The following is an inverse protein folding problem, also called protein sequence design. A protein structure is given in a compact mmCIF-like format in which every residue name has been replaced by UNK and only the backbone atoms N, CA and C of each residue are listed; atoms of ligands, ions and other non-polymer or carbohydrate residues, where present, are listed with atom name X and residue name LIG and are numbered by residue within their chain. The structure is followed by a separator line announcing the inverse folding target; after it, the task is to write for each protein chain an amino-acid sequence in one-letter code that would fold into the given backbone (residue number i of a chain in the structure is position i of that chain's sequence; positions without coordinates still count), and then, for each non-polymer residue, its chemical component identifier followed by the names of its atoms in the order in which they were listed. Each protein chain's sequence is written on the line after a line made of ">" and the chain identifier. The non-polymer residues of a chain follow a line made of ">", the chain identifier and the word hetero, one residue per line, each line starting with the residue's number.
data_IF_839228542439
#
_entry.id   IF_839228542439
#
_cell.length_a   1.000
_cell.length_b   1.000
_cell.length_c   1.000
_cell.angle_alpha   90.00
_cell.angle_beta   90.00
_cell.angle_gamma   90.00
#
_symmetry.space_group_name_H-M   'P 1'
#
loop_
_entity.id
_entity.type
_entity.pdbx_description
1 polymer ?
#
# COMPACT_ATOMS: atom_id res chain seq x y z
N UNK A 1 -29.02 -22.89 3.94
CA UNK A 1 -30.08 -21.86 4.15
C UNK A 1 -29.25 -21.10 3.16
N UNK A 2 -29.90 -20.47 1.77
CA UNK A 2 -31.22 -20.49 1.06
C UNK A 2 -31.01 -20.72 0.07
N UNK A 3 -31.82 -21.47 -0.52
CA UNK A 3 -32.78 -21.75 -1.86
C UNK A 3 -32.64 -20.46 -2.98
N UNK A 4 -32.63 -21.72 -4.28
CA UNK A 4 -33.12 -21.16 -5.25
C UNK A 4 -33.82 -20.10 -6.19
N UNK A 5 -33.70 -19.70 -7.20
CA UNK A 5 -34.45 -20.14 -8.34
C UNK A 5 -34.17 -20.00 -10.11
N UNK A 6 -34.41 -21.50 -10.18
CA UNK A 6 -34.65 -21.85 -11.59
C UNK A 6 -35.79 -21.00 -12.53
N UNK A 7 -35.58 -20.63 -13.75
CA UNK A 7 -36.42 -20.13 -14.31
C UNK A 7 -35.86 -20.66 -15.44
N UNK A 8 -36.24 -21.75 -16.49
CA UNK A 8 -37.10 -22.03 -17.63
C UNK A 8 -36.99 -20.85 -18.99
N UNK A 9 -36.95 -21.65 -19.46
CA UNK A 9 -36.81 -21.20 -21.03
C UNK A 9 -38.20 -22.13 -21.72
N UNK A 10 -39.28 -21.51 -22.39
CA UNK A 10 -40.43 -22.52 -23.20
C UNK A 10 -39.66 -21.78 -24.44
N UNK A 11 -40.09 -23.20 -25.59
CA UNK A 11 -40.18 -23.96 -26.87
C UNK A 11 -41.57 -23.59 -27.18
N UNK A 12 -41.24 -22.74 -28.57
CA UNK A 12 -42.41 -22.79 -29.25
C UNK A 12 -43.59 -22.38 -29.46
N UNK A 13 -44.41 -21.58 -29.77
CA UNK A 13 -45.60 -21.72 -30.78
C UNK A 13 -46.12 -20.77 -32.21
N UNK A 14 -45.87 -21.93 -33.28
CA UNK A 14 -46.14 -21.25 -34.41
C UNK A 14 -47.51 -19.98 -34.50
N UNK A 15 -47.28 -18.90 -35.51
CA UNK A 15 -48.53 -18.38 -36.08
C UNK A 15 -48.09 -17.50 -37.45
N UNK A 16 -48.69 -18.02 -38.15
CA UNK A 16 -49.18 -17.07 -39.42
C UNK A 16 -48.73 -15.97 -40.44
N UNK A 17 -47.37 -16.46 -40.72
CA UNK A 17 -47.63 -15.51 -42.11
C UNK A 17 -49.06 -14.73 -42.69
N UNK A 18 -49.15 -13.28 -42.10
CA UNK A 18 -50.41 -12.63 -42.87
C UNK A 18 -49.90 -11.91 -43.86
N UNK A 19 -49.60 -12.46 -45.58
CA UNK A 19 -50.02 -11.14 -46.59
C UNK A 19 -50.40 -10.27 -46.08
N UNK A 20 -50.18 -8.69 -46.02
CA UNK A 20 -50.50 -8.14 -45.93
C UNK A 20 -50.89 -7.19 -47.41
N UNK A 21 -51.66 -7.25 -48.01
CA UNK A 21 -52.26 -6.98 -49.07
C UNK A 21 -51.82 -5.34 -49.53
N UNK A 22 -51.14 -5.32 -50.67
CA UNK A 22 -50.94 -3.42 -51.18
C UNK A 22 -52.17 -3.09 -51.91
N UNK A 23 -52.70 -2.62 -50.43
CA UNK A 23 -53.86 -1.72 -50.71
C UNK A 23 -53.21 0.11 -50.67
N UNK A 24 -52.92 0.51 -51.94
CA UNK A 24 -52.75 2.22 -52.18
C UNK A 24 -54.27 2.68 -51.47
N UNK A 25 -53.41 3.40 -50.35
CA UNK A 25 -54.52 4.57 -49.48
C UNK A 25 -53.59 5.69 -49.69
N UNK A 26 -53.75 6.33 -51.08
CA UNK A 26 -53.54 7.86 -51.20
C UNK A 26 -54.07 8.92 -49.77
N UNK A 27 -55.00 8.22 -48.49
CA UNK A 27 -55.60 9.19 -47.86
C UNK A 27 -54.43 8.89 -46.97
N UNK A 28 -53.46 8.50 -46.83
CA UNK A 28 -52.48 8.59 -45.50
C UNK A 28 -51.70 9.10 -45.01
N UNK A 29 -50.88 10.17 -46.45
CA UNK A 29 -49.81 10.93 -45.79
C UNK A 29 -50.51 11.98 -45.49
N UNK A 30 -51.99 12.80 -45.79
CA UNK A 30 -52.23 13.95 -45.13
C UNK A 30 -52.32 13.83 -43.74
N UNK A 31 -52.89 12.54 -43.21
CA UNK A 31 -53.54 11.93 -42.01
C UNK A 31 -51.88 11.59 -41.67
N UNK A 32 -50.66 11.41 -41.85
CA UNK A 32 -50.01 11.04 -41.25
C UNK A 32 -48.66 12.20 -41.01
N UNK A 33 -48.92 12.78 -41.78
CA UNK A 33 -48.68 14.57 -41.91
C UNK A 33 -48.83 15.39 -40.98
N UNK A 34 -50.18 15.17 -40.72
CA UNK A 34 -51.02 16.10 -39.80
C UNK A 34 -50.96 15.58 -38.26
N UNK A 35 -50.79 13.99 -38.10
CA UNK A 35 -50.30 13.42 -36.84
C UNK A 35 -48.77 13.40 -36.46
N UNK A 36 -48.37 14.00 -37.47
CA UNK A 36 -46.47 13.76 -37.28
C UNK A 36 -45.77 15.74 -37.29
N UNK A 37 -46.58 16.57 -37.45
CA UNK A 37 -46.75 18.18 -37.65
C UNK A 37 -47.87 18.57 -37.32
N UNK A 38 -48.30 18.28 -35.77
CA UNK A 38 -49.48 19.05 -35.34
C UNK A 38 -48.46 20.66 -35.55
N UNK A 39 -49.20 21.69 -35.78
CA UNK A 39 -48.64 23.22 -36.10
C UNK A 39 -48.94 23.13 -37.85
N UNK A 40 -48.71 22.45 -38.30
CA UNK A 40 -49.00 22.46 -39.83
C UNK A 40 -50.08 23.63 -39.99
N UNK A 41 -51.49 22.79 -39.67
CA UNK A 41 -52.92 23.65 -39.87
C UNK A 41 -52.97 24.94 -39.35
N UNK A 42 -52.19 25.59 -38.32
CA UNK A 42 -52.40 26.79 -37.80
C UNK A 42 -51.44 27.90 -38.40
N UNK A 43 -50.77 27.60 -39.38
CA UNK A 43 -50.15 28.63 -40.60
C UNK A 43 -50.93 28.88 -41.79
N UNK A 44 -50.98 30.41 -41.66
CA UNK A 44 -51.53 30.73 -42.63
C UNK A 44 -51.18 30.34 -44.51
N UNK A 45 -51.99 30.44 -45.30
CA UNK A 45 -51.47 29.70 -46.67
C UNK A 45 -49.90 30.86 -47.62
N UNK A 46 -50.07 32.13 -46.71
CA UNK A 46 -48.93 33.09 -46.69
C UNK A 46 -47.48 32.33 -45.97
N UNK A 47 -47.71 32.18 -45.36
CA UNK A 47 -47.01 31.67 -43.87
C UNK A 47 -46.18 30.10 -44.10
N UNK A 48 -47.26 29.59 -44.82
CA UNK A 48 -46.72 28.00 -45.63
C UNK A 48 -46.05 27.63 -46.85
N UNK A 49 -46.30 28.63 -47.85
CA UNK A 49 -45.65 29.29 -48.65
C UNK A 49 -44.05 29.91 -48.61
N UNK A 50 -43.82 31.11 -47.61
CA UNK A 50 -42.79 31.26 -46.73
C UNK A 50 -41.49 30.29 -46.30
N UNK A 51 -42.36 29.12 -45.90
CA UNK A 51 -42.05 27.68 -45.06
C UNK A 51 -41.28 27.17 -45.88
N UNK A 52 -41.93 26.69 -46.90
CA UNK A 52 -41.76 25.72 -48.25
C UNK A 52 -40.74 26.10 -49.06
N UNK A 53 -40.62 27.48 -49.51
CA UNK A 53 -39.77 28.74 -50.80
C UNK A 53 -38.58 28.97 -49.67
N UNK A 54 -38.32 28.30 -47.84
CA UNK A 54 -37.09 28.88 -47.43
C UNK A 54 -36.40 27.81 -46.73
N UNK A 55 -35.57 26.82 -46.85
CA UNK A 55 -34.96 25.61 -46.43
C UNK A 55 -34.90 25.58 -44.72
N UNK A 56 -33.91 26.69 -44.63
CA UNK A 56 -33.85 27.73 -43.05
C UNK A 56 -35.52 27.71 -42.39
N UNK A 57 -36.19 28.16 -42.76
CA UNK A 57 -36.94 28.13 -42.23
C UNK A 57 -37.75 26.91 -41.72
N UNK A 58 -37.65 25.79 -42.94
CA UNK A 58 -38.29 24.43 -42.57
C UNK A 58 -37.47 23.61 -42.02
N UNK A 59 -36.11 23.99 -41.47
CA UNK A 59 -35.13 23.59 -40.58
C UNK A 59 -35.25 23.88 -39.23
N UNK A 60 -35.94 24.87 -38.99
CA UNK A 60 -35.89 25.93 -37.50
C UNK A 60 -37.38 24.87 -37.16
N UNK A 61 -38.44 24.84 -37.91
CA UNK A 61 -39.62 24.17 -37.84
C UNK A 61 -39.26 22.72 -37.34
N UNK A 62 -38.89 21.63 -38.03
CA UNK A 62 -38.09 20.77 -37.88
C UNK A 62 -37.42 20.58 -36.72
N UNK A 63 -36.59 21.25 -36.71
CA UNK A 63 -35.90 21.39 -35.24
C UNK A 63 -37.00 21.30 -34.04
N UNK A 64 -37.72 22.71 -33.85
CA UNK A 64 -38.65 22.76 -33.03
C UNK A 64 -39.55 21.62 -32.74
N UNK A 65 -39.62 20.43 -33.63
CA UNK A 65 -40.71 19.42 -33.52
C UNK A 65 -40.32 18.85 -32.00
N UNK A 66 -41.49 18.16 -31.34
CA UNK A 66 -41.00 18.20 -30.20
C UNK A 66 -40.05 16.60 -29.97
N UNK A 67 -40.27 15.75 -31.21
CA UNK A 67 -39.35 14.66 -31.43
C UNK A 67 -38.01 15.19 -31.69
N UNK A 68 -37.60 15.73 -32.10
CA UNK A 68 -36.32 16.35 -32.31
C UNK A 68 -36.03 17.37 -31.30
N UNK A 69 -36.38 17.77 -30.73
CA UNK A 69 -35.77 18.44 -29.39
C UNK A 69 -35.57 18.13 -28.21
N UNK A 70 -36.45 16.17 -28.30
CA UNK A 70 -36.41 15.64 -27.12
C UNK A 70 -35.12 14.41 -27.33
N UNK A 71 -34.56 14.27 -28.67
CA UNK A 71 -33.20 13.85 -29.17
C UNK A 71 -32.18 14.97 -29.11
N UNK A 72 -32.14 16.10 -28.98
CA UNK A 72 -31.25 16.87 -28.92
C UNK A 72 -31.34 16.94 -27.04
N UNK A 73 -32.43 16.89 -26.49
CA UNK A 73 -32.17 17.10 -25.16
C UNK A 73 -31.18 16.18 -24.69
N UNK A 74 -31.96 15.13 -25.02
CA UNK A 74 -31.56 13.73 -24.56
C UNK A 74 -29.80 13.83 -24.85
N UNK A 75 -29.28 14.34 -25.88
CA UNK A 75 -27.70 14.40 -26.51
C UNK A 75 -27.54 15.29 -25.38
N UNK A 76 -27.73 16.50 -25.31
CA UNK A 76 -27.51 17.78 -24.48
C UNK A 76 -27.16 16.78 -22.75
N UNK A 77 -28.15 16.16 -22.10
CA UNK A 77 -28.03 15.26 -20.74
C UNK A 77 -27.03 14.48 -21.00
N UNK A 78 -26.71 13.70 -22.19
CA UNK A 78 -25.51 12.75 -22.08
C UNK A 78 -24.45 13.33 -22.17
N UNK A 79 -24.28 14.51 -23.15
CA UNK A 79 -23.05 15.10 -22.61
C UNK A 79 -22.41 16.04 -21.68
N UNK A 80 -23.58 16.58 -20.70
CA UNK A 80 -23.09 17.01 -19.27
C UNK A 80 -22.75 15.68 -18.78
N UNK A 81 -23.56 14.57 -18.50
CA UNK A 81 -23.57 13.29 -17.96
C UNK A 81 -21.59 12.88 -17.86
N UNK A 82 -21.59 12.86 -19.42
CA UNK A 82 -20.21 12.54 -20.22
C UNK A 82 -19.10 13.36 -19.20
N UNK A 83 -19.41 14.43 -20.04
CA UNK A 83 -18.56 15.58 -19.06
C UNK A 83 -18.38 15.81 -17.14
N UNK A 84 -19.08 15.26 -16.63
CA UNK A 84 -19.48 15.36 -15.17
C UNK A 84 -18.34 14.40 -15.02
N UNK A 85 -18.67 13.00 -15.70
CA UNK A 85 -17.81 11.33 -15.22
C UNK A 85 -16.61 11.35 -15.90
N UNK A 86 -16.44 12.08 -17.07
CA UNK A 86 -14.97 12.32 -17.11
C UNK A 86 -14.18 13.13 -16.15
N UNK A 87 -14.70 14.47 -15.62
CA UNK A 87 -14.43 15.44 -14.59
C UNK A 87 -13.70 14.88 -13.63
N UNK A 88 -14.82 13.82 -12.54
CA UNK A 88 -14.80 13.12 -11.62
C UNK A 88 -13.50 11.96 -11.81
N UNK A 89 -14.08 11.09 -12.87
CA UNK A 89 -12.91 10.33 -13.06
C UNK A 89 -11.24 10.98 -13.14
N UNK A 90 -10.48 12.05 -13.89
CA UNK A 90 -9.67 12.69 -13.25
C UNK A 90 -9.63 13.16 -12.43
N UNK A 91 -10.47 13.96 -11.67
CA UNK A 91 -10.36 13.82 -9.98
C UNK A 91 -9.98 13.30 -9.37
N UNK A 92 -10.42 12.06 -9.21
CA UNK A 92 -9.81 10.55 -9.00
C UNK A 92 -8.95 10.35 -9.26
N UNK A 93 -8.48 9.89 -10.18
CA UNK A 93 -6.97 9.88 -10.67
C UNK A 93 -5.82 10.50 -10.49
N UNK A 94 -5.81 11.92 -10.43
CA UNK A 94 -5.18 12.68 -9.90
C UNK A 94 -4.56 12.57 -8.39
N UNK A 95 -5.79 12.36 -7.20
CA UNK A 95 -5.98 12.16 -6.05
C UNK A 95 -5.72 10.74 -5.87
N UNK A 96 -5.47 9.81 -6.55
CA UNK A 96 -4.98 8.54 -6.55
C UNK A 96 -3.55 8.74 -6.78
N UNK A 97 -3.00 9.31 -7.90
CA UNK A 97 -1.94 9.30 -7.85
C UNK A 97 -0.81 10.10 -7.31
N UNK A 98 -1.62 11.45 -6.17
CA UNK A 98 -0.65 11.72 -5.28
C UNK A 98 -0.77 11.53 -4.07
N UNK A 99 -1.41 10.31 -4.39
CA UNK A 99 -1.41 9.28 -2.89
C UNK A 99 -0.54 8.50 -3.04
N UNK A 100 -0.15 7.35 -3.90
CA UNK A 100 0.67 6.96 -4.66
C UNK A 100 2.20 7.83 -4.35
N UNK A 101 2.09 8.45 -4.86
CA UNK A 101 3.47 9.04 -5.21
C UNK A 101 3.98 9.31 -3.61
N UNK A 102 2.93 9.80 -2.74
CA UNK A 102 3.04 10.27 -1.41
C UNK A 102 3.61 8.66 -0.42
N UNK A 103 2.91 7.80 -0.87
CA UNK A 103 3.63 6.41 -0.31
C UNK A 103 4.54 6.30 -0.52
N UNK A 104 5.00 6.42 -2.26
CA UNK A 104 6.64 6.03 -2.62
C UNK A 104 7.69 6.58 -1.80
N UNK A 105 7.06 8.20 -1.50
CA UNK A 105 8.05 9.08 -0.88
C UNK A 105 8.32 8.39 0.69
N UNK A 106 7.49 8.26 1.22
CA UNK A 106 7.23 7.50 2.60
C UNK A 106 8.29 6.38 2.86
N UNK A 107 7.74 5.17 1.80
CA UNK A 107 8.48 3.95 1.34
C UNK A 107 10.22 3.66 1.65
N UNK A 108 10.32 5.40 0.75
CA UNK A 108 11.73 5.21 0.34
C UNK A 108 12.34 5.80 1.73
N UNK A 109 12.35 6.39 2.44
CA UNK A 109 12.15 7.68 3.93
C UNK A 109 12.34 6.01 4.94
N UNK A 110 11.42 5.47 4.89
CA UNK A 110 11.25 4.53 6.00
C UNK A 110 12.14 3.41 5.20
N UNK A 111 12.67 3.38 4.36
CA UNK A 111 13.87 2.09 4.06
C UNK A 111 15.24 2.76 3.85
N UNK A 112 15.34 4.14 3.83
CA UNK A 112 16.79 5.13 4.11
C UNK A 112 16.54 4.90 6.36
N UNK A 113 15.33 4.72 6.45
CA UNK A 113 15.65 5.22 8.32
C UNK A 113 15.77 3.63 9.10
N UNK A 114 15.47 2.38 8.17
CA UNK A 114 15.78 1.01 8.13
C UNK A 114 17.12 0.53 8.44
N UNK A 115 17.56 1.10 7.38
CA UNK A 115 18.64 1.02 6.71
C UNK A 115 19.86 1.68 8.12
N UNK A 116 19.74 3.01 8.38
CA UNK A 116 20.22 3.49 9.73
C UNK A 116 19.99 2.87 10.80
N UNK A 117 18.95 2.54 11.06
CA UNK A 117 18.80 1.66 12.40
C UNK A 117 19.92 0.11 12.19
N UNK A 118 19.54 -0.15 11.06
CA UNK A 118 20.50 -1.42 10.89
C UNK A 118 22.24 -1.31 11.18
N UNK A 119 22.53 -0.61 10.90
CA UNK A 119 23.76 0.58 10.52
C UNK A 119 24.05 0.71 11.69
N UNK A 120 23.54 1.54 12.86
CA UNK A 120 23.56 1.78 14.07
C UNK A 120 23.63 0.51 15.20
N UNK A 121 22.25 -0.42 15.30
CA UNK A 121 22.57 -1.84 15.64
C UNK A 121 24.03 -2.59 15.48
N UNK A 122 24.65 -2.28 14.13
CA UNK A 122 25.65 -3.34 13.93
C UNK A 122 26.93 -2.60 14.71
N UNK A 123 26.93 -1.17 15.01
CA UNK A 123 27.88 -0.68 15.37
C UNK A 123 27.59 -0.40 16.99
N UNK A 124 26.52 -0.75 17.03
CA UNK A 124 26.64 -0.82 18.65
C UNK A 124 26.76 -2.52 18.87
N UNK A 125 26.71 -3.66 18.18
CA UNK A 125 26.91 -4.95 18.38
C UNK A 125 28.82 -4.97 18.08
N UNK A 126 29.10 -4.46 17.58
CA UNK A 126 30.51 -4.08 17.37
C UNK A 126 31.32 -3.53 18.60
N UNK A 127 31.18 -2.05 18.70
CA UNK A 127 31.45 -1.69 19.89
C UNK A 127 31.54 -2.62 21.05
N UNK A 128 30.09 -3.20 21.45
CA UNK A 128 29.82 -4.03 22.45
C UNK A 128 30.32 -5.64 22.62
N UNK A 129 30.73 -6.22 21.48
CA UNK A 129 31.54 -7.39 20.71
C UNK A 129 30.55 -8.33 21.58
N UNK A 130 30.96 -9.74 21.72
CA UNK A 130 30.71 -10.63 22.60
C UNK A 130 31.35 -10.48 23.66
N UNK A 131 30.01 -10.75 25.03
CA UNK A 131 30.75 -10.81 26.28
C UNK A 131 31.44 -11.87 27.05
N UNK A 132 31.16 -12.94 26.07
CA UNK A 132 31.61 -14.27 26.67
C UNK A 132 33.21 -14.44 26.33
N UNK A 133 33.72 -13.61 25.14
CA UNK A 133 35.29 -13.94 24.97
C UNK A 133 35.86 -12.98 25.85
N UNK A 134 35.33 -12.10 26.55
CA UNK A 134 35.58 -11.16 27.24
C UNK A 134 35.77 -11.33 28.79
N UNK A 135 35.03 -12.26 28.78
CA UNK A 135 34.76 -12.80 30.29
C UNK A 135 35.88 -14.04 30.48
N UNK A 136 35.77 -14.96 29.22
CA UNK A 136 37.09 -16.27 29.43
C UNK A 136 38.53 -15.53 29.55
N UNK A 137 38.71 -14.22 28.54
CA UNK A 137 40.06 -13.47 28.83
C UNK A 137 40.52 -12.97 30.10
N UNK A 138 39.35 -12.44 30.77
CA UNK A 138 38.97 -11.79 32.37
C UNK A 138 39.76 -13.33 33.44
N UNK A 139 38.62 -14.34 33.28
CA UNK A 139 39.33 -15.62 34.10
C UNK A 139 40.68 -16.38 33.99
N UNK A 140 40.72 -16.21 32.56
CA UNK A 140 42.49 -16.58 32.26
C UNK A 140 43.46 -15.42 32.93
N UNK A 141 43.33 -14.31 32.94
CA UNK A 141 44.09 -13.38 33.96
C UNK A 141 43.87 -13.25 35.20
N UNK A 142 42.86 -13.61 35.84
CA UNK A 142 42.40 -14.08 37.28
C UNK A 142 43.45 -15.09 37.49
N UNK A 143 43.24 -16.32 36.68
CA UNK A 143 43.41 -17.65 37.37
C UNK A 143 45.74 -17.28 36.94
N UNK A 144 45.85 -16.38 35.93
CA UNK A 144 47.46 -16.40 35.99
C UNK A 144 47.60 -15.17 37.05
N UNK A 145 46.58 -14.66 37.81
CA UNK A 145 47.33 -13.50 38.98
C UNK A 145 47.21 -14.14 39.85
N UNK A 146 46.69 -15.19 40.14
CA UNK A 146 46.47 -16.40 41.47
C UNK A 146 47.96 -17.38 41.71
N UNK A 147 48.20 -17.75 39.88
CA UNK A 147 49.18 -18.56 39.43
C UNK A 147 50.54 -18.18 40.02
N UNK A 148 50.70 -16.82 40.14
CA UNK A 148 51.83 -15.69 39.74
C UNK A 148 52.00 -15.39 41.64
N UNK A 149 50.77 -15.51 42.36
CA UNK A 149 50.96 -15.61 43.37
C UNK A 149 51.26 -16.99 44.40
N UNK A 150 50.93 -18.05 44.00
CA UNK A 150 51.14 -19.37 43.96
C UNK A 150 52.72 -19.48 43.62
N UNK A 151 52.93 -19.37 42.88
CA UNK A 151 54.40 -19.13 42.67
C UNK A 151 56.01 -18.60 43.27
N UNK A 152 55.41 -17.51 43.67
CA UNK A 152 56.30 -16.36 44.67
C UNK A 152 55.75 -16.94 46.02
N UNK A 153 54.84 -17.18 46.72
CA UNK A 153 54.89 -18.13 48.18
C UNK A 153 55.45 -19.67 47.29
N UNK A 154 55.86 -20.48 46.81
CA UNK A 154 56.88 -21.73 46.24
C UNK A 154 58.50 -21.03 46.67
N UNK A 155 58.28 -20.40 45.66
CA UNK A 155 60.05 -19.62 45.45
C UNK A 155 60.30 -19.00 47.39
N UNK A 156 59.19 -18.53 48.13
CA UNK A 156 59.43 -18.19 49.36
C UNK A 156 59.79 -19.53 50.34
N UNK A 157 59.24 -20.67 50.31
CA UNK A 157 59.28 -21.54 51.13
C UNK A 157 59.93 -22.29 50.42
N UNK A 158 61.11 -22.34 49.29
CA UNK A 158 62.33 -22.52 48.81
C UNK A 158 63.70 -21.90 49.04
N UNK A 159 63.50 -20.71 50.16
CA UNK A 159 64.62 -19.69 50.12
C UNK A 159 64.87 -18.85 49.44
N UNK A 160 64.45 -18.73 47.96
CA UNK A 160 65.10 -18.16 47.04
C UNK A 160 64.65 -16.89 46.96
N UNK A 161 63.77 -16.35 47.69
CA UNK A 161 63.59 -14.87 47.99
C UNK A 161 63.78 -14.08 49.53
N UNK A 162 64.12 -13.21 50.10
CA UNK A 162 64.41 -12.79 51.37
C UNK A 162 62.98 -12.28 51.93
N UNK A 163 62.64 -12.37 53.67
CA UNK A 163 61.53 -12.11 53.80
C UNK A 163 61.00 -10.74 53.57
N UNK A 164 61.29 -9.58 53.63
CA UNK A 164 61.04 -8.27 53.34
C UNK A 164 60.35 -7.90 51.46
N UNK A 165 61.85 -8.62 51.11
CA UNK A 165 61.19 -8.76 49.39
C UNK A 165 59.77 -9.26 49.23
N UNK A 166 59.84 -10.46 49.77
CA UNK A 166 58.60 -11.80 49.83
C UNK A 166 57.32 -11.15 50.19
N UNK A 167 57.41 -10.10 51.29
CA UNK A 167 56.14 -9.43 51.99
C UNK A 167 55.51 -8.57 50.88
N UNK A 168 56.16 -7.71 50.68
CA UNK A 168 55.73 -6.24 49.76
C UNK A 168 55.22 -7.02 48.17
N UNK A 169 55.96 -8.06 47.79
CA UNK A 169 55.67 -8.40 46.31
C UNK A 169 54.30 -9.30 46.67
N UNK A 170 54.66 -10.18 47.55
CA UNK A 170 53.16 -11.09 47.81
C UNK A 170 51.50 -10.30 48.56
N UNK A 171 51.79 -9.10 49.37
CA UNK A 171 50.86 -8.51 49.40
C UNK A 171 50.10 -7.72 47.98
N UNK A 172 50.95 -7.13 47.43
CA UNK A 172 51.10 -6.33 46.31
C UNK A 172 50.08 -7.18 45.36
N UNK A 173 50.57 -8.84 44.84
CA UNK A 173 50.06 -9.52 43.72
C UNK A 173 49.17 -10.04 44.56
N UNK A 174 49.23 -10.57 45.86
CA UNK A 174 47.38 -11.03 46.09
C UNK A 174 46.59 -10.23 46.51
N UNK A 175 46.64 -8.55 46.55
CA UNK A 175 45.68 -7.84 46.36
C UNK A 175 44.79 -7.21 44.89
N UNK A 176 46.41 -7.72 43.93
CA UNK A 176 45.77 -7.22 42.78
C UNK A 176 45.45 -8.60 42.14
N UNK A 177 45.29 -10.03 42.63
CA UNK A 177 44.80 -11.13 42.21
C UNK A 177 42.99 -11.32 42.85
N UNK A 178 43.27 -11.39 43.95
CA UNK A 178 41.83 -10.82 44.61
C UNK A 178 40.77 -9.76 43.81
N UNK A 179 41.35 -8.60 43.77
CA UNK A 179 40.51 -7.69 42.78
C UNK A 179 40.21 -8.26 41.44
N UNK A 180 41.04 -8.84 40.69
CA UNK A 180 40.66 -9.66 39.39
C UNK A 180 39.99 -10.28 39.67
N UNK A 181 39.70 -11.37 40.74
CA UNK A 181 38.65 -12.38 41.16
C UNK A 181 37.30 -12.29 41.07
N UNK A 182 37.28 -10.77 41.97
CA UNK A 182 35.88 -10.44 42.11
C UNK A 182 35.46 -9.49 41.22
N UNK A 183 36.18 -8.71 40.42
CA UNK A 183 36.12 -8.43 38.70
C UNK A 183 35.30 -9.30 38.06
N UNK A 184 36.04 -10.46 37.96
CA UNK A 184 35.65 -11.20 37.45
C UNK A 184 33.97 -12.25 37.27
N UNK A 185 33.94 -12.26 39.08
CA UNK A 185 32.68 -12.59 39.13
C UNK A 185 31.72 -11.61 39.22
N UNK A 186 31.69 -10.51 39.66
CA UNK A 186 30.81 -9.40 39.13
C UNK A 186 30.58 -8.98 37.63
N UNK A 187 31.70 -9.48 36.82
CA UNK A 187 31.87 -9.71 35.25
C UNK A 187 30.69 -10.70 34.60
N UNK A 188 30.59 -12.15 35.14
CA UNK A 188 30.27 -12.98 35.29
C UNK A 188 28.73 -12.99 35.38
N UNK A 189 28.21 -12.08 36.45
CA UNK A 189 27.08 -11.97 37.31
C UNK A 189 25.98 -10.94 35.97
N UNK A 190 27.20 -9.95 35.59
CA UNK A 190 26.66 -9.30 34.48
C UNK A 190 26.23 -10.05 32.85
N UNK A 191 26.82 -10.76 32.36
CA UNK A 191 27.03 -11.54 31.75
C UNK A 191 25.38 -12.50 31.30
N UNK A 192 25.49 -13.30 33.03
CA UNK A 192 24.20 -14.38 33.00
C UNK A 192 23.35 -13.11 33.74
N UNK A 193 22.82 -12.38 33.94
CA UNK A 193 21.70 -11.06 34.05
C UNK A 193 21.56 -9.80 32.90
N UNK A 194 22.50 -10.39 31.89
CA UNK A 194 21.54 -9.25 30.59
C UNK A 194 20.87 -11.10 29.96
N UNK A 195 19.55 -9.77 29.77
CA UNK A 195 18.62 -10.71 28.95
C UNK A 195 19.15 -11.25 28.02
N UNK A 196 19.05 -12.27 27.08
CA UNK A 196 20.14 -12.49 25.77
C UNK A 196 18.22 -11.82 25.01
N UNK A 197 19.34 -11.21 24.47
CA UNK A 197 18.20 -9.77 23.14
C UNK A 197 16.85 -10.79 22.37
N UNK A 198 15.66 -10.77 22.62
CA UNK A 198 14.91 -11.26 22.13
C UNK A 198 15.20 -11.41 20.51
N UNK A 199 15.90 -12.45 20.04
CA UNK A 199 16.04 -12.56 18.70
C UNK A 199 14.22 -12.65 18.14
N UNK A 200 13.42 -11.86 17.93
CA UNK A 200 12.38 -11.64 17.76
C UNK A 200 12.28 -10.46 16.62
N UNK A 201 12.99 -10.62 15.66
CA UNK A 201 12.35 -10.40 14.54
C UNK A 201 11.75 -11.31 13.85
N UNK A 202 10.34 -10.88 14.13
CA UNK A 202 9.38 -11.20 13.14
C UNK A 202 8.90 -9.86 11.82
N UNK A 203 9.80 -10.55 11.03
CA UNK A 203 9.06 -9.61 9.53
C UNK A 203 7.87 -9.60 9.90
N UNK A 204 7.53 -7.79 9.14
CA UNK A 204 6.30 -7.33 9.13
C UNK A 204 6.14 -8.45 7.83
N UNK A 205 4.77 -9.34 7.85
CA UNK A 205 4.58 -9.48 6.62
C UNK A 205 4.03 -8.94 5.61
N UNK A 206 4.83 -8.93 4.68
CA UNK A 206 5.04 -7.53 3.83
C UNK A 206 3.59 -8.17 3.27
N UNK A 207 2.51 -6.84 3.09
CA UNK A 207 1.20 -7.04 2.34
C UNK A 207 1.35 -7.48 1.23
N UNK A 208 0.67 -9.01 0.73
CA UNK A 208 0.70 -9.56 -0.62
C UNK A 208 -0.20 -8.52 -1.57
N UNK A 209 0.94 -7.68 -2.50
CA UNK A 209 0.13 -7.00 -3.58
C UNK A 209 -0.47 -7.36 -4.45
N UNK A 210 -1.73 -7.17 -3.96
CA UNK A 210 -3.02 -8.01 -5.14
C UNK A 210 -3.15 -7.68 -5.98
N UNK A 211 -2.37 -6.04 -6.33
CA UNK A 211 -2.97 -5.05 -7.56
C UNK A 211 -1.94 -5.20 -8.80
N UNK A 212 -2.65 -6.11 -9.53
CA UNK A 212 -2.30 -6.35 -10.84
C UNK A 212 -3.79 -6.43 -11.41
N UNK A 213 -4.14 -5.35 -11.46
CA UNK A 213 -5.63 -4.84 -12.66
C UNK A 213 -5.56 -3.79 -12.63
N UNK A 214 -4.37 -3.42 -14.20
CA UNK A 214 -4.69 -2.00 -15.01
C UNK A 214 -3.44 -2.38 -16.17
#
# INVERSE_FOLDING_TARGET
>A
MASRRKTETPSSTASSASRSSNRRSNGTAVDILSSTFDGLHLLDTESLKALLNDDDKLDEFVADHPFCRGVRQKRDDLEMETRCYAQETLSRHTKLRSAQDRLRRTQVELQEKRREVERLQRESRSSKGPLEPKLASAQTLAEKATEECEALGKQFTTGAVPLDGFLDDFLQKSSEAYVRQIKTDKFQHYVEAEPSSPSTTTSPSRPRNTNNYF
#
